data_IF_797938894806
#
_entry.id   IF_797938894806
#
_cell.length_a   1.000
_cell.length_b   1.000
_cell.length_c   1.000
_cell.angle_alpha   90.00
_cell.angle_beta   90.00
_cell.angle_gamma   90.00
#
_symmetry.space_group_name_H-M   'P 1'
#
loop_
_entity.id
_entity.type
_entity.pdbx_description
1 polymer ?
#
# COMPACT_ATOMS: atom_id res chain seq x y z
N UNK A 1 -1.97 16.41 -10.40
CA UNK A 1 -2.01 16.59 -9.14
C UNK A 1 -2.69 18.06 -8.68
N UNK A 2 -1.98 19.04 -8.75
CA UNK A 2 -2.59 20.55 -8.39
C UNK A 2 -4.22 20.29 -8.39
N UNK A 3 -4.72 19.81 -10.06
CA UNK A 3 -6.03 19.67 -10.48
C UNK A 3 -7.27 18.87 -9.94
N UNK A 4 -6.53 17.82 -8.98
CA UNK A 4 -6.74 17.53 -7.68
C UNK A 4 -6.84 17.72 -6.52
N UNK A 5 -6.47 19.02 -6.05
CA UNK A 5 -6.09 19.52 -4.72
C UNK A 5 -5.03 18.92 -4.11
N UNK A 6 -3.99 18.05 -5.24
CA UNK A 6 -2.56 17.07 -4.23
C UNK A 6 -1.48 17.90 -3.93
N UNK A 7 -1.12 18.46 -3.17
CA UNK A 7 0.55 19.02 -3.09
C UNK A 7 1.37 18.55 -4.09
N UNK A 8 2.44 18.83 -4.48
CA UNK A 8 4.02 18.06 -4.76
C UNK A 8 5.01 19.06 -4.36
N UNK A 9 5.88 18.15 -3.64
CA UNK A 9 6.92 18.86 -3.64
C UNK A 9 8.02 18.27 -3.94
N UNK A 10 7.46 17.31 -4.97
CA UNK A 10 9.18 16.42 -5.43
C UNK A 10 10.08 17.29 -6.25
N UNK A 11 11.28 16.76 -6.69
CA UNK A 11 12.45 17.73 -7.42
C UNK A 11 11.77 17.15 -8.30
N UNK A 12 11.69 18.10 -9.46
CA UNK A 12 11.56 17.89 -11.44
C UNK A 12 13.09 17.74 -11.51
N UNK A 13 13.65 17.04 -12.20
CA UNK A 13 14.85 16.76 -13.04
C UNK A 13 14.49 16.91 -14.50
N UNK A 14 14.77 17.73 -15.25
CA UNK A 14 14.98 18.18 -16.53
C UNK A 14 15.72 16.98 -17.36
N UNK A 15 16.98 16.50 -16.99
CA UNK A 15 17.54 15.56 -17.65
C UNK A 15 17.35 13.98 -16.64
N UNK A 16 17.76 12.98 -17.75
CA UNK A 16 18.12 11.71 -17.18
C UNK A 16 16.90 10.94 -17.47
N UNK A 17 16.84 9.81 -16.71
CA UNK A 17 15.41 9.02 -17.23
C UNK A 17 13.82 9.36 -16.74
N UNK A 18 13.18 8.83 -17.80
CA UNK A 18 12.02 9.49 -17.77
C UNK A 18 11.00 8.99 -16.63
N UNK A 19 9.74 10.03 -16.87
CA UNK A 19 8.79 9.52 -15.84
C UNK A 19 8.62 7.99 -15.96
N UNK A 20 8.02 7.24 -14.69
CA UNK A 20 8.18 5.40 -14.69
C UNK A 20 6.53 5.48 -15.55
N UNK A 21 6.72 4.20 -16.44
CA UNK A 21 5.11 4.22 -16.92
C UNK A 21 5.23 2.29 -17.11
N UNK A 22 3.61 2.17 -16.99
CA UNK A 22 3.19 0.92 -16.62
C UNK A 22 2.25 0.41 -17.85
N UNK A 23 2.94 -0.67 -19.10
CA UNK A 23 1.73 -0.95 -20.01
C UNK A 23 1.09 -2.25 -19.34
N UNK A 24 -0.05 -2.64 -19.08
CA UNK A 24 -1.11 -3.20 -18.92
C UNK A 24 -1.54 -3.83 -19.61
N UNK A 25 -1.61 -5.37 -19.51
CA UNK A 25 -2.30 -6.16 -20.50
C UNK A 25 -3.53 -6.62 -19.72
N UNK A 26 -5.49 -6.14 -19.74
CA UNK A 26 -6.15 -7.33 -19.07
C UNK A 26 -6.66 -8.07 -19.65
N UNK A 27 -6.70 -9.28 -19.30
CA UNK A 27 -7.89 -10.26 -20.05
C UNK A 27 -9.28 -10.27 -19.67
N UNK A 28 -10.10 -11.41 -20.42
CA UNK A 28 -11.44 -11.09 -20.02
C UNK A 28 -12.00 -11.27 -18.59
N UNK A 29 -10.98 -12.00 -17.72
CA UNK A 29 -11.39 -12.34 -16.55
C UNK A 29 -11.34 -11.39 -15.07
N UNK A 30 -10.56 -10.61 -16.01
CA UNK A 30 -10.11 -9.07 -15.26
C UNK A 30 -8.63 -8.69 -14.73
N UNK A 31 -7.88 -10.46 -14.99
CA UNK A 31 -6.76 -10.24 -14.48
C UNK A 31 -5.48 -9.63 -15.37
N UNK A 32 -4.48 -8.99 -14.74
CA UNK A 32 -3.30 -8.03 -15.38
C UNK A 32 -2.33 -8.69 -15.58
N UNK A 33 -1.48 -8.37 -16.92
CA UNK A 33 -0.02 -8.52 -16.67
C UNK A 33 0.49 -7.12 -16.93
N UNK A 34 1.35 -7.29 -16.27
CA UNK A 34 1.76 -5.35 -16.12
C UNK A 34 3.39 -5.64 -16.33
N UNK A 35 3.78 -4.86 -17.61
CA UNK A 35 5.05 -4.25 -17.89
C UNK A 35 5.82 -2.88 -17.73
N UNK A 36 6.44 -2.91 -16.53
CA UNK A 36 6.43 -1.68 -15.19
C UNK A 36 7.96 -1.62 -15.90
N UNK A 37 8.30 -0.11 -16.39
CA UNK A 37 9.54 0.92 -16.11
C UNK A 37 9.71 1.97 -15.28
N UNK A 38 9.99 1.64 -13.83
CA UNK A 38 10.07 2.76 -13.24
C UNK A 38 10.74 4.18 -13.30
N UNK A 39 11.49 3.97 -13.86
CA UNK A 39 12.34 5.48 -14.56
C UNK A 39 12.86 6.20 -13.40
N UNK A 40 12.57 7.51 -13.11
CA UNK A 40 12.99 8.31 -12.81
C UNK A 40 13.00 8.00 -11.01
N UNK A 41 11.69 7.53 -10.53
CA UNK A 41 11.52 6.73 -9.29
C UNK A 41 12.61 5.92 -8.66
N UNK A 42 13.02 5.23 -9.55
CA UNK A 42 13.87 4.23 -8.74
C UNK A 42 15.37 4.85 -8.56
N UNK A 43 15.17 6.21 -9.00
CA UNK A 43 16.66 7.58 -8.48
C UNK A 43 16.24 8.28 -7.37
N UNK A 44 14.95 8.06 -6.50
CA UNK A 44 14.75 8.74 -5.26
C UNK A 44 15.70 8.76 -4.03
N UNK A 45 16.65 10.09 -4.01
CA UNK A 45 17.70 9.80 -3.11
C UNK A 45 17.52 10.48 -1.36
N UNK A 46 18.22 9.82 -0.45
CA UNK A 46 17.99 10.21 0.34
C UNK A 46 18.34 11.36 0.71
N UNK A 47 18.75 11.90 0.51
CA UNK A 47 19.12 13.57 0.63
C UNK A 47 17.97 14.06 -0.06
N UNK A 48 16.91 13.87 -0.66
CA UNK A 48 15.82 14.74 -1.44
C UNK A 48 15.07 14.73 0.10
N UNK A 49 14.87 13.80 0.93
CA UNK A 49 14.13 13.58 2.35
C UNK A 49 14.89 14.41 3.23
N UNK A 50 14.66 15.31 4.18
CA UNK A 50 14.62 15.64 5.47
C UNK A 50 13.63 16.05 6.54
N UNK A 51 13.77 16.24 7.76
CA UNK A 51 12.50 16.16 8.70
C UNK A 51 12.16 17.32 8.25
N UNK A 52 12.02 18.43 7.32
CA UNK A 52 11.07 19.71 6.68
C UNK A 52 9.92 18.96 5.63
N UNK A 53 10.83 18.30 5.23
CA UNK A 53 9.88 17.93 4.01
C UNK A 53 8.81 16.73 5.05
N UNK A 54 8.75 16.35 5.97
CA UNK A 54 7.71 15.95 6.91
C UNK A 54 7.30 16.66 8.31
N UNK A 55 7.46 17.83 7.73
CA UNK A 55 7.23 19.05 8.76
C UNK A 55 5.66 19.37 8.16
N UNK A 56 4.73 18.96 9.55
CA UNK A 56 3.40 19.04 9.36
C UNK A 56 2.68 18.06 8.62
N UNK A 57 3.18 16.97 8.75
CA UNK A 57 2.48 15.56 7.87
C UNK A 57 2.29 14.47 8.99
N UNK A 58 1.02 14.42 8.90
CA UNK A 58 0.05 13.74 9.93
C UNK A 58 0.67 12.11 9.57
N UNK A 59 0.52 11.47 8.64
CA UNK A 59 0.58 10.39 8.24
C UNK A 59 1.71 10.14 6.92
N UNK A 60 2.15 9.12 7.06
CA UNK A 60 3.17 8.97 5.74
C UNK A 60 3.06 7.52 5.44
N UNK A 61 2.74 7.58 4.30
CA UNK A 61 2.01 5.86 2.91
C UNK A 61 3.55 5.69 2.04
N UNK A 62 3.93 4.59 2.71
CA UNK A 62 4.99 4.10 1.57
C UNK A 62 4.59 3.12 1.23
N UNK A 63 5.46 2.34 0.17
CA UNK A 63 5.83 1.24 -0.54
C UNK A 63 6.56 0.36 -1.25
N UNK A 64 6.41 -1.26 -0.83
CA UNK A 64 7.65 -1.85 -0.69
C UNK A 64 8.52 -2.10 -2.30
N UNK A 65 7.62 -1.83 -3.70
CA UNK A 65 8.16 -1.44 -4.36
C UNK A 65 9.47 -0.32 -4.56
N UNK A 66 9.77 -0.24 -3.89
CA UNK A 66 10.85 0.99 -3.78
C UNK A 66 12.40 0.13 -3.03
N UNK A 67 11.93 -0.93 -2.40
CA UNK A 67 13.04 -2.00 -2.02
C UNK A 67 13.98 -2.46 -3.05
N UNK A 68 13.11 -3.06 -4.22
CA UNK A 68 14.02 -3.33 -5.54
C UNK A 68 15.13 -2.52 -5.73
N UNK A 69 15.54 -1.48 -5.05
CA UNK A 69 16.73 -0.78 -5.96
C UNK A 69 17.40 0.39 -4.42
N UNK A 70 18.67 -0.36 -4.34
CA UNK A 70 19.12 0.21 -2.97
C UNK A 70 18.96 1.89 -2.58
N UNK A 71 18.95 2.74 -3.71
CA UNK A 71 18.62 4.04 -3.83
C UNK A 71 17.81 4.75 -2.74
N UNK A 72 16.61 3.78 -3.45
CA UNK A 72 14.64 3.79 -2.81
C UNK A 72 15.13 3.08 -1.33
N UNK A 73 15.17 2.55 -1.44
CA UNK A 73 15.50 1.30 -0.32
C UNK A 73 16.23 2.33 1.17
N UNK A 74 17.08 2.89 0.76
CA UNK A 74 17.90 3.74 1.72
C UNK A 74 16.72 5.25 2.27
N UNK A 75 16.70 5.71 0.96
CA UNK A 75 15.62 6.85 1.44
C UNK A 75 14.07 6.43 2.28
N UNK A 76 13.59 5.22 1.99
CA UNK A 76 12.85 4.58 2.85
C UNK A 76 13.05 4.69 4.40
N UNK A 77 14.29 3.59 4.37
CA UNK A 77 14.71 4.01 5.77
C UNK A 77 14.95 4.79 6.48
N UNK A 78 15.48 6.17 5.78
CA UNK A 78 15.46 7.55 6.43
C UNK A 78 13.96 7.74 6.40
N UNK A 79 12.99 7.97 5.53
CA UNK A 79 11.55 8.82 5.88
C UNK A 79 11.39 7.80 7.06
N UNK A 80 11.32 6.42 7.74
CA UNK A 80 10.79 5.73 8.59
C UNK A 80 11.65 6.14 9.83
N UNK A 81 13.36 6.67 9.70
CA UNK A 81 13.67 7.90 10.94
C UNK A 81 13.19 8.77 10.94
N UNK A 82 12.79 9.39 10.49
CA UNK A 82 12.32 10.69 10.25
C UNK A 82 10.85 10.93 11.02
N UNK A 83 9.98 9.84 10.50
CA UNK A 83 8.83 10.06 11.15
C UNK A 83 8.46 9.75 12.16
N UNK A 84 9.28 8.37 12.94
CA UNK A 84 9.73 7.74 13.69
C UNK A 84 10.33 8.81 15.04
N UNK A 85 11.16 9.52 14.50
CA UNK A 85 11.92 11.01 15.50
C UNK A 85 10.64 12.41 15.86
N UNK A 86 9.92 12.43 14.26
CA UNK A 86 8.70 13.49 14.52
C UNK A 86 7.24 13.09 15.35
N UNK A 87 7.15 11.58 15.24
CA UNK A 87 6.01 10.89 15.96
C UNK A 87 4.85 10.39 14.89
N UNK A 88 4.90 10.42 13.64
CA UNK A 88 4.22 10.53 12.90
C UNK A 88 3.94 9.14 12.34
N UNK A 89 2.55 9.12 12.06
CA UNK A 89 2.27 7.81 11.63
C UNK A 89 2.64 7.28 10.64
N UNK A 90 2.87 6.00 10.89
CA UNK A 90 3.40 5.33 8.98
C UNK A 90 2.72 4.37 8.60
N UNK A 91 2.94 3.95 7.30
CA UNK A 91 1.93 3.12 6.61
C UNK A 91 3.08 2.69 5.34
N UNK A 92 2.99 1.07 5.31
CA UNK A 92 3.32 0.49 4.19
C UNK A 92 2.83 -0.42 3.64
N UNK A 93 2.31 -0.50 2.01
CA UNK A 93 2.06 -1.86 1.06
C UNK A 93 2.65 -2.33 1.23
N UNK A 94 2.50 -3.94 1.05
CA UNK A 94 3.54 -4.97 0.81
C UNK A 94 3.63 -4.77 -0.71
N UNK A 95 2.54 -4.36 -1.46
CA UNK A 95 2.62 -4.11 -2.93
C UNK A 95 2.38 -4.72 -4.29
N UNK A 96 3.54 -6.20 -3.44
CA UNK A 96 3.56 -7.54 -4.38
C UNK A 96 4.10 -8.51 -4.00
N UNK A 97 3.68 -9.87 -4.10
CA UNK A 97 4.24 -10.99 -3.44
C UNK A 97 5.65 -11.11 -3.49
N UNK A 98 6.52 -11.14 -5.26
CA UNK A 98 7.18 -11.16 -5.89
C UNK A 98 8.69 -9.91 -5.13
N UNK A 99 7.95 -8.84 -4.84
CA UNK A 99 8.83 -8.03 -4.02
C UNK A 99 8.85 -8.32 -2.63
N UNK A 100 7.72 -9.01 -1.85
CA UNK A 100 7.90 -9.68 -0.64
C UNK A 100 9.03 -10.78 -0.75
N UNK A 101 9.13 -11.44 -1.24
CA UNK A 101 9.51 -12.48 -1.47
C UNK A 101 11.04 -12.62 -1.93
N UNK A 102 11.21 -11.70 -2.65
CA UNK A 102 12.48 -11.21 -2.53
C UNK A 102 13.61 -10.10 -1.27
N UNK A 103 12.88 -9.57 -0.41
CA UNK A 103 12.99 -8.67 0.18
C UNK A 103 12.61 -9.03 1.77
N UNK A 104 11.85 -10.26 1.80
CA UNK A 104 10.88 -10.35 3.36
C UNK A 104 11.82 -10.12 4.61
N UNK A 105 13.00 -10.72 4.92
CA UNK A 105 13.76 -10.10 6.07
C UNK A 105 13.64 -8.84 6.61
N UNK A 106 14.04 -8.09 5.39
CA UNK A 106 14.78 -6.92 5.27
C UNK A 106 13.30 -5.89 5.76
N UNK A 107 12.83 -6.51 4.57
CA UNK A 107 10.94 -5.77 5.18
C UNK A 107 10.36 -6.10 6.42
N UNK A 108 10.57 -7.26 6.94
CA UNK A 108 9.83 -7.38 8.38
C UNK A 108 10.74 -6.61 9.17
N UNK A 109 12.01 -6.36 9.06
CA UNK A 109 12.33 -5.74 10.02
C UNK A 109 12.43 -4.03 10.19
N UNK A 110 12.43 -3.55 8.76
CA UNK A 110 11.57 -2.24 8.55
C UNK A 110 10.44 -2.32 9.08
N UNK A 111 9.29 -3.16 8.75
CA UNK A 111 8.19 -2.68 9.84
C UNK A 111 8.29 -3.15 11.10
N UNK A 112 9.19 -4.34 11.61
CA UNK A 112 8.99 -3.77 12.64
C UNK A 112 9.62 -2.42 13.54
N UNK A 113 10.24 -1.81 13.42
CA UNK A 113 11.51 -0.77 13.50
C UNK A 113 10.37 0.72 13.38
N UNK A 114 9.99 0.48 11.64
CA UNK A 114 9.62 2.32 11.85
C UNK A 114 8.01 2.08 11.15
N UNK A 115 7.12 0.61 11.09
CA UNK A 115 6.09 1.03 10.07
C UNK A 115 5.13 0.99 11.45
N UNK A 116 3.79 1.59 11.64
CA UNK A 116 2.72 1.73 12.10
C UNK A 116 2.00 0.90 11.85
N UNK A 117 1.49 0.53 10.63
CA UNK A 117 0.73 0.07 9.56
C UNK A 117 0.79 -0.74 8.65
N UNK A 118 0.31 -1.72 8.35
CA UNK A 118 1.09 -2.93 7.12
C UNK A 118 -0.17 -2.95 6.15
N UNK A 119 -0.40 -2.77 4.97
CA UNK A 119 -1.37 -2.79 3.85
C UNK A 119 -0.81 -4.32 3.22
N UNK A 120 -1.98 -5.23 3.32
CA UNK A 120 -1.18 -6.24 2.38
C UNK A 120 -2.54 -7.07 1.62
N UNK A 121 -3.20 -7.51 0.32
CA UNK A 121 -3.65 -8.95 0.44
C UNK A 121 -3.09 -9.86 0.68
N UNK A 122 -3.76 -11.54 0.32
CA UNK A 122 -3.90 -12.38 0.59
C UNK A 122 -2.50 -13.23 0.38
N UNK A 123 -2.17 -12.95 -0.80
CA UNK A 123 -0.93 -13.46 -1.64
C UNK A 123 0.38 -12.82 -0.77
N UNK A 124 0.24 -11.46 -0.73
CA UNK A 124 1.44 -10.74 -0.04
C UNK A 124 1.53 -11.27 1.08
N UNK A 125 0.50 -11.50 1.80
CA UNK A 125 0.67 -11.55 3.62
C UNK A 125 0.99 -13.49 3.32
N UNK A 126 0.65 -14.39 2.66
CA UNK A 126 1.12 -15.47 2.69
C UNK A 126 2.83 -15.57 2.77
N UNK A 127 3.03 -14.60 1.41
CA UNK A 127 4.56 -14.46 0.92
C UNK A 127 5.66 -14.18 2.27
N UNK A 128 4.73 -13.08 3.09
CA UNK A 128 5.43 -12.39 4.57
C UNK A 128 5.64 -13.27 5.66
N UNK A 129 4.77 -14.21 6.05
CA UNK A 129 4.22 -14.99 6.94
C UNK A 129 5.09 -16.53 6.78
N UNK A 130 5.21 -16.64 5.54
CA UNK A 130 5.42 -18.20 4.86
C UNK A 130 4.55 -19.19 5.18
N UNK A 131 2.93 -18.39 5.38
CA UNK A 131 1.90 -19.87 5.65
C UNK A 131 0.99 -19.73 4.25
N UNK A 132 0.50 -20.70 4.20
CA UNK A 132 -0.33 -21.19 2.92
C UNK A 132 -1.56 -20.88 3.61
N UNK A 133 -2.43 -21.35 4.52
CA UNK A 133 -3.58 -21.07 4.61
C UNK A 133 -3.72 -20.01 5.56
N UNK A 134 -5.19 -19.57 5.09
CA UNK A 134 -6.03 -18.54 5.69
C UNK A 134 -5.84 -18.29 7.46
N UNK A 135 -6.26 -19.44 7.92
CA UNK A 135 -5.73 -19.78 9.31
C UNK A 135 -4.29 -19.43 10.05
N UNK A 136 -3.52 -20.44 8.85
CA UNK A 136 -1.87 -20.18 9.75
C UNK A 136 -1.62 -18.61 9.72
N UNK A 137 -2.00 -18.02 8.56
CA UNK A 137 -1.55 -16.79 8.12
C UNK A 137 -2.29 -15.72 9.06
N UNK A 138 -3.38 -16.00 9.03
CA UNK A 138 -4.24 -15.03 10.02
C UNK A 138 -3.41 -14.90 11.46
N UNK A 139 -2.98 -16.33 11.98
CA UNK A 139 -2.70 -16.65 13.60
C UNK A 139 -0.96 -15.98 13.29
N UNK A 140 -0.55 -15.73 12.15
CA UNK A 140 0.79 -15.26 12.22
C UNK A 140 0.62 -13.66 12.39
N UNK A 141 -0.14 -13.29 11.40
CA UNK A 141 -0.22 -11.49 11.62
C UNK A 141 -0.99 -11.38 12.56
N UNK A 142 -1.79 -11.94 13.37
CA UNK A 142 -2.41 -11.45 15.14
C UNK A 142 -1.34 -11.44 16.09
N UNK A 143 -0.07 -12.21 16.29
CA UNK A 143 1.02 -12.26 16.89
C UNK A 143 2.40 -11.30 16.07
N UNK A 144 1.92 -10.87 15.36
CA UNK A 144 2.76 -9.79 14.54
C UNK A 144 2.29 -8.04 15.33
N UNK A 145 3.54 -7.43 16.13
CA UNK A 145 2.82 -6.50 16.58
C UNK A 145 2.49 -5.17 16.11
N UNK A 146 1.74 -5.32 14.84
CA UNK A 146 1.79 -4.40 14.08
C UNK A 146 -0.03 -4.22 13.25
N UNK A 147 -0.57 -2.97 13.09
CA UNK A 147 -1.98 -2.98 13.27
C UNK A 147 -1.68 -3.92 11.49
N UNK A 148 -2.65 -4.39 11.15
CA UNK A 148 -2.68 -5.12 9.73
C UNK A 148 -3.81 -5.43 8.96
N UNK A 149 -4.08 -4.69 7.54
CA UNK A 149 -5.32 -4.13 6.72
C UNK A 149 -5.03 -5.78 5.79
N UNK A 150 -5.47 -7.02 5.72
CA UNK A 150 -5.24 -7.88 4.36
C UNK A 150 -6.81 -7.53 3.71
N UNK A 151 -6.32 -7.50 2.37
CA UNK A 151 -7.49 -7.50 1.51
C UNK A 151 -7.68 -9.02 1.03
N UNK A 152 -8.88 -10.03 1.16
CA UNK A 152 -8.74 -11.24 0.44
C UNK A 152 -9.74 -11.53 -0.58
N UNK A 153 -9.88 -10.58 -1.93
CA UNK A 153 -10.65 -10.42 -3.02
C UNK A 153 -12.13 -10.51 -2.66
N UNK A 154 -13.00 -11.13 -3.50
CA UNK A 154 -14.16 -11.57 -3.32
C UNK A 154 -14.87 -11.78 -1.83
N UNK A 155 -13.58 -12.33 -0.60
CA UNK A 155 -14.27 -12.48 0.48
C UNK A 155 -14.05 -11.02 1.85
N UNK A 156 -13.24 -10.17 0.95
CA UNK A 156 -13.43 -8.96 1.97
C UNK A 156 -12.10 -8.69 2.19
N UNK A 157 -12.02 -7.87 3.88
CA UNK A 157 -10.93 -7.60 4.32
C UNK A 157 -11.11 -7.90 5.76
N UNK A 158 -9.92 -7.75 5.83
CA UNK A 158 -9.43 -8.18 7.55
C UNK A 158 -8.39 -7.21 8.24
N UNK A 159 -9.03 -6.62 9.24
CA UNK A 159 -7.94 -6.13 10.43
C UNK A 159 -7.46 -6.99 11.08
N UNK A 160 -5.68 -6.74 11.76
CA UNK A 160 -5.27 -7.38 12.86
C UNK A 160 -4.39 -6.40 13.98
N UNK A 161 -4.87 -6.98 15.24
CA UNK A 161 -3.88 -6.36 15.90
C UNK A 161 -3.50 -6.98 17.06
N UNK A 162 -2.89 -7.65 17.57
CA UNK A 162 -2.94 -8.72 18.78
C UNK A 162 -4.13 -9.72 18.77
N UNK A 163 -4.83 -10.25 19.77
CA UNK A 163 -5.93 -10.40 19.58
C UNK A 163 -7.23 -10.11 19.28
N UNK A 164 -6.99 -8.40 18.72
CA UNK A 164 -8.60 -8.06 18.06
C UNK A 164 -8.49 -8.39 16.71
N UNK A 165 -9.28 -8.68 15.87
CA UNK A 165 -9.84 -9.00 14.52
C UNK A 165 -10.89 -8.85 14.27
N UNK A 166 -10.92 -7.65 13.22
CA UNK A 166 -12.17 -7.09 12.63
C UNK A 166 -12.24 -7.51 11.17
N UNK A 167 -13.28 -7.89 11.11
CA UNK A 167 -13.78 -8.81 9.69
C UNK A 167 -14.96 -7.48 8.60
N UNK A 168 -14.35 -7.36 8.18
CA UNK A 168 -15.72 -6.91 6.92
C UNK A 168 -15.98 -7.53 5.12
N UNK A 169 -16.89 -7.95 4.82
CA UNK A 169 -17.26 -8.86 4.03
C UNK A 169 -17.06 -7.68 2.54
N UNK A 170 -16.82 -8.19 1.28
CA UNK A 170 -16.64 -7.45 0.33
C UNK A 170 -17.90 -7.42 -0.26
N UNK A 171 -18.05 -5.88 -0.66
CA UNK A 171 -19.11 -5.49 -1.96
C UNK A 171 -19.22 -6.28 -2.87
N UNK A 172 -20.18 -7.03 -2.87
CA UNK A 172 -20.76 -7.54 -4.46
C UNK A 172 -20.65 -6.92 -5.23
N UNK A 173 -20.27 -7.27 -6.70
CA UNK A 173 -20.12 -6.99 -7.62
C UNK A 173 -20.57 -7.17 -8.75
N UNK A 174 -21.39 -6.81 -9.83
CA UNK A 174 -21.95 -7.82 -10.92
C UNK A 174 -20.93 -8.22 -12.32
N UNK A 175 -19.78 -7.18 -12.04
CA UNK A 175 -18.65 -7.52 -13.25
C UNK A 175 -17.39 -6.98 -12.68
N UNK A 176 -16.51 -7.41 -12.60
CA UNK A 176 -14.89 -7.45 -12.60
C UNK A 176 -14.25 -6.97 -13.40
N UNK A 177 -14.07 -5.54 -14.56
CA UNK A 177 -13.36 -5.40 -15.32
C UNK A 177 -12.13 -5.46 -15.23
N UNK A 178 -11.50 -4.49 -14.12
CA UNK A 178 -9.96 -4.58 -14.39
C UNK A 178 -9.85 -4.48 -12.32
N UNK A 179 -8.92 -5.09 -12.39
CA UNK A 179 -8.64 -5.13 -10.16
C UNK A 179 -7.42 -4.18 -10.47
N UNK A 180 -6.29 -3.42 -11.54
CA UNK A 180 -5.62 -2.44 -11.12
C UNK A 180 -5.88 -1.40 -9.97
N UNK A 181 -5.28 -1.14 -9.51
CA UNK A 181 -5.47 -0.40 -8.47
C UNK A 181 -6.29 -0.73 -7.18
N UNK A 182 -7.27 -2.22 -7.27
CA UNK A 182 -7.70 -2.56 -5.86
C UNK A 182 -7.43 -1.99 -4.29
N UNK A 183 -6.18 -2.70 -3.76
CA UNK A 183 -5.63 -2.26 -2.99
C UNK A 183 -5.02 -0.47 -2.42
N UNK A 184 -4.45 0.08 -3.57
CA UNK A 184 -4.43 1.40 -3.34
C UNK A 184 -5.48 2.33 -3.28
N UNK A 185 -6.97 1.59 -3.75
CA UNK A 185 -8.11 2.56 -3.30
C UNK A 185 -8.86 1.81 -2.41
N UNK A 186 -8.37 0.64 -1.71
CA UNK A 186 -8.51 0.27 -0.41
C UNK A 186 -7.86 1.00 0.48
N UNK A 187 -6.92 1.14 0.28
CA UNK A 187 -5.76 1.82 1.98
C UNK A 187 -6.10 3.42 1.55
N UNK A 188 -6.83 4.27 0.31
CA UNK A 188 -7.33 5.45 0.54
C UNK A 188 -8.04 5.55 0.88
N UNK A 189 -9.25 4.81 0.64
CA UNK A 189 -10.64 4.77 0.97
C UNK A 189 -10.75 4.82 3.06
N UNK A 190 -9.51 3.60 2.99
CA UNK A 190 -9.57 2.74 4.73
C UNK A 190 -8.25 4.58 5.53
N UNK A 191 -7.42 4.52 4.84
CA UNK A 191 -6.98 6.07 5.30
C UNK A 191 -8.14 6.98 5.62
N UNK A 192 -8.99 7.54 4.45
CA UNK A 192 -9.46 8.78 4.72
C UNK A 192 -10.66 8.59 5.32
N UNK A 193 -11.09 7.43 6.16
CA UNK A 193 -11.85 7.34 7.92
C UNK A 193 -11.43 7.15 8.82
N UNK A 194 -10.32 6.05 8.79
CA UNK A 194 -9.45 6.14 10.05
C UNK A 194 -8.59 7.14 10.84
N UNK A 195 -8.27 8.29 9.29
CA UNK A 195 -7.17 9.41 10.06
C UNK A 195 -8.32 10.43 10.04
N UNK A 196 -9.67 10.43 10.14
CA UNK A 196 -11.27 11.09 10.34
C UNK A 196 -11.25 10.61 11.88
N UNK A 197 -10.98 9.87 12.23
CA UNK A 197 -10.84 9.23 13.67
C UNK A 197 -12.43 7.97 13.57
N UNK A 198 -12.50 7.37 12.60
CA UNK A 198 -13.93 6.64 12.18
C UNK A 198 -13.42 5.01 12.97
N UNK A 199 -14.20 4.45 12.93
CA UNK A 199 -13.92 3.15 14.03
C UNK A 199 -12.98 2.20 12.90
N UNK A 200 -12.07 1.15 12.98
CA UNK A 200 -12.20 0.31 11.89
C UNK A 200 -12.73 -0.32 11.07
N UNK A 201 -14.65 -0.45 11.60
CA UNK A 201 -15.27 -1.21 11.27
C UNK A 201 -15.85 -0.02 9.80
N UNK A 202 -15.91 1.20 10.06
CA UNK A 202 -16.36 1.94 9.29
C UNK A 202 -15.30 2.24 8.10
N UNK A 203 -13.99 2.46 8.96
CA UNK A 203 -13.01 2.37 7.71
C UNK A 203 -12.28 1.97 6.85
N UNK A 204 -12.62 0.00 7.13
CA UNK A 204 -12.38 -1.23 6.39
C UNK A 204 -13.98 -1.14 5.52
N UNK A 205 -15.02 -0.55 5.83
CA UNK A 205 -16.25 -0.65 5.12
C UNK A 205 -16.02 0.56 4.05
N UNK A 206 -15.00 1.90 4.34
CA UNK A 206 -15.07 2.66 2.96
C UNK A 206 -14.06 1.94 2.35
N UNK A 207 -12.92 1.68 2.50
CA UNK A 207 -11.69 0.76 1.65
C UNK A 207 -12.76 -0.46 0.85
N UNK A 208 -13.13 -1.25 1.46
CA UNK A 208 -14.02 -1.99 0.56
C UNK A 208 -15.26 -1.11 -0.94
N UNK A 209 -15.64 0.03 -0.05
CA UNK A 209 -16.60 0.03 -1.27
C UNK A 209 -15.47 0.93 -2.03
N UNK A 210 -14.52 1.67 -1.96
CA UNK A 210 -13.57 2.38 -3.13
C UNK A 210 -12.81 1.09 -3.90
N UNK A 211 -12.66 -0.07 -3.30
CA UNK A 211 -11.62 -1.36 -3.92
C UNK A 211 -13.12 -1.54 -5.23
N UNK A 212 -14.29 -1.69 -4.67
CA UNK A 212 -15.56 -2.72 -5.45
C UNK A 212 -15.98 -1.22 -6.43
N UNK A 213 -15.31 -0.12 -6.00
CA UNK A 213 -16.16 1.20 -7.61
C UNK A 213 -14.76 1.13 -8.52
N UNK A 214 -13.39 1.15 -8.08
CA UNK A 214 -12.32 0.78 -9.15
C UNK A 214 -12.48 -0.35 -9.66
N UNK A 215 -12.69 -1.83 -9.66
CA UNK A 215 -12.82 -3.17 -10.44
C UNK A 215 -13.98 -2.77 -10.93
N UNK A 216 -14.99 -1.88 -11.10
CA UNK A 216 -15.92 -1.63 -12.00
C UNK A 216 -15.79 -1.41 -13.99
N UNK A 217 -14.41 -0.73 -13.44
CA UNK A 217 -13.83 -0.17 -15.04
C UNK A 217 -13.09 0.04 -15.17
N UNK A 218 -11.96 -0.10 -16.23
CA UNK A 218 -10.59 0.15 -16.70
C UNK A 218 -9.60 1.33 -16.05
N UNK A 219 -8.55 0.88 -15.46
CA UNK A 219 -7.55 1.87 -15.01
C UNK A 219 -8.18 1.91 -13.31
N UNK A 220 -6.76 2.64 -12.61
CA UNK A 220 -6.30 2.79 -11.74
C UNK A 220 -6.95 3.42 -10.59
N UNK A 221 -8.06 4.59 -11.61
CA UNK A 221 -8.57 5.90 -10.93
C UNK A 221 -9.78 5.57 -10.99
N UNK A 222 -10.37 6.50 -10.29
CA UNK A 222 -12.40 6.33 -10.27
C UNK A 222 -12.41 7.49 -10.95
N UNK A 223 -13.48 7.14 -11.58
CA UNK A 223 -13.49 8.26 -12.79
C UNK A 223 -14.66 9.23 -12.35
N UNK A 224 -14.28 10.51 -11.81
CA UNK A 224 -15.29 11.61 -11.47
C UNK A 224 -16.62 11.97 -12.28
N UNK A 225 -17.18 11.54 -12.44
CA UNK A 225 -18.59 12.00 -12.95
C UNK A 225 -18.74 13.66 -12.62
#
# INVERSE_FOLDING_TARGET
MQSAGIGFQGVIKEEGLPTGCCNILVSPDGERTMATHIGIGSQLHPDEVSADTLKDIDHVYMESYLWDHDLTKQTLQKVGEIAKAQNIETSLSLSDPFCVDRHRDELKKFVEDYVDIVFCNFDEAKMFSQCESMADVSAYLQNFSKKIFMTAGAEGAYYFEGDNTVYQPAIKVDNVIDTTGAGDNFAAGFLDFYLSDKSIQEALSQGNNKASQVIQQLGPRIKRH
#
